data_IF_093786193181
#
_entry.id   IF_093786193181
#
_cell.length_a   1.000
_cell.length_b   1.000
_cell.length_c   1.000
_cell.angle_alpha   90.00
_cell.angle_beta   90.00
_cell.angle_gamma   90.00
#
_symmetry.space_group_name_H-M   'P 1'
#
loop_
_entity.id
_entity.type
_entity.pdbx_description
1 polymer ?
#
# COMPACT_ATOMS: atom_id res chain seq x y z
N UNK A 1 12.24 3.06 20.55
CA UNK A 1 12.68 4.18 19.44
C UNK A 1 12.71 3.56 17.78
N UNK A 2 12.27 3.81 17.40
CA UNK A 2 11.77 3.29 15.80
C UNK A 2 12.96 3.84 14.64
N UNK A 3 13.86 3.00 14.41
CA UNK A 3 13.80 3.02 12.83
C UNK A 3 14.08 2.19 11.96
N UNK A 4 13.65 1.39 11.12
CA UNK A 4 14.49 0.94 9.91
C UNK A 4 15.40 2.00 9.85
N UNK A 5 16.46 1.99 9.23
CA UNK A 5 17.74 2.65 9.08
C UNK A 5 17.26 3.92 8.41
N UNK A 6 17.55 5.06 8.72
CA UNK A 6 17.01 6.50 7.82
C UNK A 6 17.41 6.45 6.72
N UNK A 7 16.76 5.99 5.55
CA UNK A 7 16.87 6.51 4.00
C UNK A 7 16.52 7.61 3.61
N UNK A 8 17.03 8.65 3.89
CA UNK A 8 17.34 9.86 3.38
C UNK A 8 16.76 9.87 1.93
N UNK A 9 18.33 8.85 0.75
CA UNK A 9 17.66 8.84 -0.20
C UNK A 9 16.33 8.42 -1.31
N UNK A 10 15.63 7.45 0.00
CA UNK A 10 14.07 7.19 -1.05
C UNK A 10 13.27 8.37 -0.44
N UNK A 11 13.11 8.94 0.79
CA UNK A 11 12.51 9.82 1.24
C UNK A 11 12.69 11.58 0.07
N UNK A 12 13.89 11.54 -0.41
CA UNK A 12 14.03 12.21 -1.46
C UNK A 12 13.50 11.96 -2.70
N UNK A 13 13.50 10.91 -3.08
CA UNK A 13 13.02 10.30 -4.72
C UNK A 13 11.46 10.49 -4.45
N UNK A 14 10.90 10.27 -3.34
CA UNK A 14 8.99 10.26 -2.99
C UNK A 14 9.20 11.40 -3.12
N UNK A 15 9.59 12.71 -2.43
CA UNK A 15 9.01 13.78 -2.38
C UNK A 15 9.41 14.49 -3.90
N UNK A 16 10.32 14.04 -4.75
CA UNK A 16 10.51 14.72 -6.11
C UNK A 16 9.65 13.56 -6.57
N UNK A 17 8.80 13.01 -6.90
CA UNK A 17 8.03 12.06 -7.53
C UNK A 17 6.84 12.43 -7.54
N UNK A 18 6.47 13.01 -6.11
CA UNK A 18 4.82 13.36 -5.99
C UNK A 18 5.11 14.96 -6.21
N UNK A 19 6.15 15.99 -6.49
CA UNK A 19 5.75 17.21 -6.83
C UNK A 19 6.18 17.29 -8.16
N UNK A 20 6.68 15.93 -8.91
CA UNK A 20 6.77 16.23 -10.12
C UNK A 20 5.52 15.31 -10.87
N UNK A 21 4.69 14.63 -10.19
CA UNK A 21 3.45 13.87 -10.55
C UNK A 21 2.36 15.56 -10.48
N UNK A 22 2.17 16.04 -8.94
CA UNK A 22 1.31 17.32 -9.16
C UNK A 22 1.53 18.26 -10.20
N UNK A 23 2.82 18.52 -10.46
CA UNK A 23 3.02 19.91 -11.68
C UNK A 23 2.50 19.14 -12.91
N UNK A 24 2.30 17.30 -13.48
CA UNK A 24 1.94 17.37 -14.45
C UNK A 24 0.53 17.22 -14.29
N UNK A 25 -0.14 17.58 -13.30
CA UNK A 25 -1.50 17.69 -12.76
C UNK A 25 -2.27 16.39 -12.48
N UNK A 26 -1.78 15.76 -11.72
CA UNK A 26 -1.96 14.35 -11.51
C UNK A 26 -2.11 14.71 -9.70
N UNK A 27 -3.13 13.92 -9.09
CA UNK A 27 -3.40 14.12 -7.69
C UNK A 27 -2.60 13.03 -6.74
N UNK A 28 -1.44 14.09 -6.45
CA UNK A 28 -0.51 13.51 -5.20
C UNK A 28 -0.32 14.18 -4.00
N UNK A 29 -0.78 13.77 -3.25
CA UNK A 29 0.04 14.57 -1.91
C UNK A 29 1.23 15.61 -1.97
N UNK A 30 1.06 16.86 -1.97
CA UNK A 30 2.37 17.48 -2.06
C UNK A 30 3.22 17.93 -1.37
N UNK A 31 4.88 18.01 -1.51
CA UNK A 31 5.82 18.24 -0.33
C UNK A 31 5.60 20.06 -0.30
N UNK A 32 6.11 20.46 1.02
CA UNK A 32 5.72 21.70 1.56
C UNK A 32 7.05 22.36 0.71
N UNK A 33 6.72 23.42 -0.04
CA UNK A 33 7.42 23.88 -0.87
C UNK A 33 8.34 24.80 -0.17
N UNK A 34 9.52 24.92 -0.21
CA UNK A 34 10.89 25.50 0.35
C UNK A 34 11.38 24.51 0.91
N UNK A 35 10.68 23.22 1.68
CA UNK A 35 11.38 22.38 2.83
C UNK A 35 11.66 21.30 1.83
N UNK A 36 13.03 21.01 2.21
CA UNK A 36 14.06 19.55 2.04
C UNK A 36 13.95 18.55 3.31
N UNK A 37 13.65 17.25 3.05
CA UNK A 37 13.78 16.51 3.89
C UNK A 37 14.93 16.41 4.80
N UNK A 38 15.19 15.61 5.89
CA UNK A 38 16.34 15.82 6.77
C UNK A 38 15.95 14.90 7.66
N UNK A 39 17.69 14.86 8.10
CA UNK A 39 18.13 13.48 9.13
C UNK A 39 17.76 14.26 10.46
N UNK A 40 17.46 13.26 11.27
CA UNK A 40 17.25 14.03 12.47
C UNK A 40 17.23 12.92 13.92
N UNK A 41 17.99 12.74 14.40
CA UNK A 41 18.82 11.72 15.24
C UNK A 41 18.59 10.31 15.30
N UNK A 42 18.79 10.26 13.94
CA UNK A 42 18.65 9.06 13.26
C UNK A 42 17.27 8.71 12.36
N UNK A 43 16.01 9.50 12.45
CA UNK A 43 14.96 9.53 11.69
C UNK A 43 14.71 10.86 10.77
N UNK A 44 14.84 10.37 9.28
CA UNK A 44 13.57 10.73 8.33
C UNK A 44 12.77 11.74 8.29
N UNK A 45 12.93 13.07 8.21
CA UNK A 45 11.60 13.73 8.39
C UNK A 45 11.20 14.73 6.80
N UNK A 46 9.90 14.67 6.63
CA UNK A 46 9.91 15.24 5.15
C UNK A 46 8.52 16.20 5.48
N UNK A 47 8.36 17.39 4.70
CA UNK A 47 7.27 18.16 4.81
C UNK A 47 6.02 18.23 4.31
N UNK A 48 4.78 18.06 4.10
CA UNK A 48 3.82 18.00 3.31
C UNK A 48 2.60 18.84 3.42
N UNK A 49 2.39 19.58 2.51
CA UNK A 49 1.17 19.88 2.71
C UNK A 49 0.26 19.57 3.27
N UNK A 50 -0.35 20.37 4.18
CA UNK A 50 -1.85 19.74 5.20
C UNK A 50 -2.96 20.10 4.46
N UNK A 51 -3.85 18.95 3.98
CA UNK A 51 -4.88 18.49 3.50
C UNK A 51 -6.08 18.38 4.57
N UNK A 52 -6.29 19.65 4.39
CA UNK A 52 -8.04 19.65 5.39
C UNK A 52 -8.82 18.98 5.33
N UNK A 53 -9.32 17.79 6.19
CA UNK A 53 -10.45 17.10 5.85
C UNK A 53 -11.93 17.44 6.69
N UNK A 54 -12.51 17.58 5.77
CA UNK A 54 -14.33 18.13 6.75
C UNK A 54 -15.00 16.57 7.23
N UNK A 55 -15.77 16.76 7.97
CA UNK A 55 -16.75 15.47 8.42
C UNK A 55 -17.65 14.85 6.53
N UNK A 56 -16.81 15.32 5.69
CA UNK A 56 -17.37 14.93 4.62
C UNK A 56 -17.30 13.33 3.98
N UNK A 57 -17.73 13.23 3.38
CA UNK A 57 -17.68 11.22 2.83
C UNK A 57 -15.97 11.51 2.60
N UNK A 58 -15.86 10.46 2.58
CA UNK A 58 -14.43 10.03 1.76
C UNK A 58 -14.58 9.64 0.43
N UNK A 59 -13.11 10.21 -0.18
CA UNK A 59 -12.93 9.51 -1.06
C UNK A 59 -13.69 8.12 -1.47
N UNK A 60 -13.66 7.71 -2.81
CA UNK A 60 -14.51 6.42 -3.28
C UNK A 60 -13.39 5.40 -4.44
N UNK A 61 -13.88 4.09 -3.91
CA UNK A 61 -13.12 3.28 -5.14
C UNK A 61 -13.24 4.14 -6.59
N UNK A 62 -14.20 4.64 -7.21
CA UNK A 62 -14.33 5.94 -8.56
C UNK A 62 -13.04 6.92 -8.33
N UNK A 63 -13.02 7.05 -7.36
CA UNK A 63 -11.64 8.18 -7.39
C UNK A 63 -10.24 7.45 -7.10
N UNK A 64 -10.47 6.35 -6.64
CA UNK A 64 -8.80 5.45 -6.51
C UNK A 64 -8.70 4.80 -7.97
N UNK A 65 -9.32 4.18 -8.74
CA UNK A 65 -9.78 3.78 -9.96
C UNK A 65 -9.47 4.57 -10.83
N UNK A 66 -10.14 6.25 -11.08
CA UNK A 66 -9.76 6.95 -11.73
C UNK A 66 -7.79 7.21 -11.49
N UNK A 67 -7.55 7.22 -10.43
CA UNK A 67 -6.48 7.83 -10.02
C UNK A 67 -5.29 6.49 -10.25
N UNK A 68 -5.57 5.77 -10.07
CA UNK A 68 -4.76 4.39 -10.54
C UNK A 68 -4.55 4.37 -12.14
N UNK A 69 -5.54 4.51 -12.59
CA UNK A 69 -5.79 4.59 -14.56
C UNK A 69 -4.57 5.67 -14.91
N UNK A 70 -4.90 7.35 -13.92
CA UNK A 70 -4.10 7.85 -14.28
C UNK A 70 -2.70 7.56 -14.12
N UNK A 71 -2.52 7.19 -12.96
CA UNK A 71 -0.86 6.67 -12.46
C UNK A 71 -0.14 5.67 -13.60
N UNK A 72 -1.02 4.63 -13.75
CA UNK A 72 -0.25 3.84 -14.80
C UNK A 72 -0.47 4.44 -16.14
N UNK A 73 -1.09 4.99 -16.57
CA UNK A 73 -0.80 5.92 -17.85
C UNK A 73 0.53 6.69 -17.76
N UNK A 74 0.85 6.91 -16.74
CA UNK A 74 1.55 7.99 -16.36
C UNK A 74 3.35 6.86 -16.71
N UNK A 75 4.29 7.34 -18.00
CA UNK A 75 5.90 6.93 -18.11
C UNK A 75 6.61 7.37 -16.88
N UNK A 76 7.50 6.81 -16.02
CA UNK A 76 8.29 6.75 -15.08
C UNK A 76 8.91 7.74 -15.79
N UNK A 77 9.56 8.86 -14.09
CA UNK A 77 10.46 9.95 -14.82
C UNK A 77 11.47 9.36 -14.84
N UNK A 78 12.91 9.34 -15.66
CA UNK A 78 13.69 8.90 -15.71
C UNK A 78 14.97 9.39 -14.96
N UNK A 79 14.61 10.29 -14.65
CA UNK A 79 15.98 11.49 -13.04
C UNK A 79 15.47 11.16 -11.99
N UNK A 80 14.43 10.48 -11.75
CA UNK A 80 13.86 9.72 -10.29
C UNK A 80 14.48 8.17 -10.11
N UNK A 81 15.10 8.28 -9.62
CA UNK A 81 15.80 6.57 -9.00
C UNK A 81 14.97 5.88 -8.17
N UNK A 82 14.09 4.77 -8.56
CA UNK A 82 13.34 3.99 -7.91
C UNK A 82 13.04 2.78 -7.94
N UNK A 83 12.81 2.02 -6.90
CA UNK A 83 13.27 1.22 -6.82
C UNK A 83 12.26 -0.37 -7.77
N UNK A 84 12.66 -1.30 -7.88
CA UNK A 84 11.55 -2.24 -8.97
C UNK A 84 10.46 -3.27 -7.34
N UNK A 85 9.60 -3.25 -7.51
CA UNK A 85 8.54 -4.03 -6.45
C UNK A 85 9.55 -5.31 -6.64
N UNK A 86 9.37 -5.26 -5.46
CA UNK A 86 9.85 -6.99 -4.69
C UNK A 86 8.38 -7.72 -3.90
N UNK A 87 8.25 -8.72 -4.67
CA UNK A 87 6.46 -8.96 -3.34
C UNK A 87 7.18 -9.51 -1.98
N UNK A 88 6.63 -9.18 -1.38
CA UNK A 88 6.43 -9.40 0.21
C UNK A 88 7.64 -9.34 1.10
N UNK A 89 8.79 -8.12 0.20
CA UNK A 89 10.23 -7.49 1.21
C UNK A 89 10.17 -7.09 2.35
N UNK A 90 9.07 -6.34 2.55
CA UNK A 90 8.35 -5.81 3.34
C UNK A 90 8.00 -6.58 5.29
N UNK A 91 7.61 -7.68 4.80
CA UNK A 91 7.20 -8.61 5.74
C UNK A 91 8.13 -9.60 6.01
N UNK A 92 9.42 -10.00 5.19
CA UNK A 92 11.00 -10.84 5.29
C UNK A 92 11.62 -10.04 6.15
N UNK A 93 11.65 -8.69 5.72
CA UNK A 93 12.44 -7.81 6.15
C UNK A 93 11.97 -7.98 7.95
N UNK A 94 10.88 -7.60 8.01
CA UNK A 94 9.79 -7.54 9.75
C UNK A 94 10.10 -8.90 10.43
N UNK A 95 10.24 -9.99 8.97
CA UNK A 95 10.84 -11.58 9.98
C UNK A 95 11.83 -11.82 10.42
N UNK A 96 12.94 -11.14 9.76
CA UNK A 96 14.20 -11.17 10.23
C UNK A 96 15.06 -9.95 11.14
N UNK A 97 14.20 -9.01 11.30
CA UNK A 97 14.21 -8.16 12.39
C UNK A 97 14.52 -8.91 13.94
N UNK A 98 14.94 -8.49 14.49
CA UNK A 98 15.10 -9.20 15.63
C UNK A 98 14.07 -8.20 16.65
N UNK A 99 14.03 -6.94 16.69
CA UNK A 99 13.05 -6.13 17.40
C UNK A 99 11.32 -6.64 16.84
N UNK A 100 11.44 -7.60 16.70
CA UNK A 100 10.12 -8.34 16.04
C UNK A 100 9.66 -9.26 16.66
N UNK A 101 10.77 -9.87 17.32
CA UNK A 101 10.73 -10.98 17.91
C UNK A 101 10.04 -10.59 19.56
N UNK A 102 8.79 -10.53 19.96
CA UNK A 102 8.12 -9.94 20.58
C UNK A 102 7.37 -11.45 21.70
N UNK A 103 7.56 -12.69 21.27
CA UNK A 103 6.78 -13.46 21.40
C UNK A 103 5.44 -13.68 21.11
N UNK A 104 4.87 -12.86 20.47
CA UNK A 104 3.55 -13.09 19.64
C UNK A 104 3.42 -13.78 18.27
N UNK A 105 4.40 -14.29 18.25
CA UNK A 105 4.32 -15.52 17.39
C UNK A 105 5.55 -16.30 17.78
N UNK A 106 5.82 -17.50 17.09
CA UNK A 106 6.12 -18.52 17.47
C UNK A 106 7.71 -18.77 16.39
N UNK A 107 8.63 -19.56 16.72
CA UNK A 107 9.67 -20.17 15.87
C UNK A 107 8.97 -20.41 14.33
N UNK A 108 8.33 -21.74 14.72
CA UNK A 108 7.48 -22.45 13.98
C UNK A 108 7.10 -21.49 12.67
N UNK A 109 5.94 -20.43 13.50
CA UNK A 109 4.79 -19.44 12.73
C UNK A 109 5.85 -18.92 11.48
N UNK A 110 7.10 -18.49 12.48
CA UNK A 110 7.95 -17.20 11.62
C UNK A 110 8.35 -17.90 10.76
N UNK A 111 8.88 -19.53 10.38
CA UNK A 111 9.31 -20.32 9.73
C UNK A 111 8.39 -20.16 8.51
N UNK A 112 7.24 -20.73 9.20
CA UNK A 112 6.00 -20.60 7.85
C UNK A 112 5.76 -19.89 7.33
N UNK A 113 5.80 -18.59 7.74
CA UNK A 113 5.39 -17.17 6.78
C UNK A 113 7.08 -17.06 5.88
N UNK A 114 7.75 -17.35 6.30
CA UNK A 114 9.31 -17.27 5.48
C UNK A 114 8.90 -18.23 4.51
N UNK A 115 8.22 -19.44 4.61
CA UNK A 115 8.04 -20.63 3.49
C UNK A 115 6.79 -19.99 2.48
N UNK A 116 5.81 -19.73 3.03
CA UNK A 116 4.66 -19.02 2.46
C UNK A 116 4.97 -17.55 1.31
N UNK A 117 6.16 -16.44 2.10
CA UNK A 117 6.88 -15.75 0.93
C UNK A 117 7.42 -15.90 0.02
N UNK A 118 8.41 -17.54 0.26
CA UNK A 118 8.56 -17.53 -1.35
C UNK A 118 8.18 -18.49 -1.90
N UNK A 119 7.11 -19.32 -1.55
CA UNK A 119 6.29 -19.49 -2.43
C UNK A 119 5.21 -18.80 -3.38
N UNK A 120 4.82 -17.75 -2.60
CA UNK A 120 3.92 -16.51 -2.96
C UNK A 120 5.28 -15.98 -4.09
N UNK A 121 6.39 -15.58 -3.83
CA UNK A 121 7.36 -14.58 -5.09
C UNK A 121 7.53 -15.60 -5.93
N UNK A 122 8.16 -17.11 -5.87
CA UNK A 122 7.85 -17.83 -6.66
C UNK A 122 6.95 -17.86 -7.72
N UNK A 123 4.94 -17.93 -7.43
CA UNK A 123 4.26 -18.38 -8.20
C UNK A 123 4.26 -17.03 -9.35
N UNK A 124 4.31 -15.76 -8.49
CA UNK A 124 4.63 -14.03 -8.68
C UNK A 124 5.35 -14.20 -10.05
N UNK A 125 6.66 -14.65 -9.62
CA UNK A 125 7.77 -14.44 -10.70
C UNK A 125 7.54 -15.19 -12.32
N UNK A 126 6.80 -16.30 -12.05
CA UNK A 126 6.40 -17.00 -12.80
C UNK A 126 5.03 -16.55 -13.86
N UNK A 127 4.48 -15.26 -13.39
CA UNK A 127 2.97 -14.69 -13.88
C UNK A 127 3.19 -13.53 -14.97
N UNK A 128 2.39 -14.31 -15.54
CA UNK A 128 2.46 -13.23 -17.05
C UNK A 128 1.49 -11.93 -16.50
N UNK A 129 1.67 -10.94 -16.83
CA UNK A 129 1.19 -9.78 -15.89
C UNK A 129 0.05 -8.82 -16.84
N UNK A 130 -1.19 -8.89 -17.52
CA UNK A 130 -1.79 -8.50 -18.20
C UNK A 130 -1.99 -7.02 -18.63
N UNK A 131 -1.63 -6.17 -17.44
CA UNK A 131 -1.72 -4.70 -17.23
C UNK A 131 -0.47 -4.06 -17.57
N UNK A 132 0.76 -5.00 -17.36
CA UNK A 132 1.76 -4.16 -17.95
C UNK A 132 2.68 -4.28 -16.77
N UNK A 133 3.91 -3.49 -16.87
CA UNK A 133 4.44 -2.77 -15.67
C UNK A 133 4.44 -0.72 -15.98
N UNK A 134 5.08 -0.63 -15.10
CA UNK A 134 5.54 0.52 -15.16
C UNK A 134 5.58 1.54 -13.52
N UNK A 135 5.14 2.41 -13.18
CA UNK A 135 5.25 3.16 -12.06
C UNK A 135 3.62 2.78 -10.86
N UNK A 136 4.18 1.70 -10.11
CA UNK A 136 2.96 1.95 -9.14
C UNK A 136 3.28 2.41 -7.69
N UNK A 137 1.63 2.70 -7.10
CA UNK A 137 2.12 3.21 -5.78
C UNK A 137 2.52 2.22 -4.94
N UNK A 138 2.34 0.89 -5.12
CA UNK A 138 3.25 -0.09 -4.13
C UNK A 138 1.88 -1.03 -2.79
N UNK A 139 1.12 0.37 -2.70
CA UNK A 139 0.01 -0.03 -1.14
C UNK A 139 -1.19 1.35 -1.85
N UNK A 140 -2.06 1.23 -2.36
CA UNK A 140 -3.48 2.01 -3.29
C UNK A 140 -4.39 1.46 -2.68
N UNK A 141 -4.71 1.90 -1.80
CA UNK A 141 -6.10 1.55 -0.89
C UNK A 141 -6.70 3.04 -0.24
N UNK A 142 -8.05 3.11 -0.10
CA UNK A 142 -9.18 3.81 0.47
C UNK A 142 -8.34 4.72 1.19
N UNK A 143 -7.72 4.40 2.45
CA UNK A 143 -7.17 5.20 3.45
C UNK A 143 -6.06 6.25 3.20
N UNK A 144 -5.72 5.73 1.92
CA UNK A 144 -4.58 6.45 1.25
C UNK A 144 -5.08 7.58 0.54
N UNK A 145 -6.30 7.75 0.54
CA UNK A 145 -6.75 8.73 -0.13
C UNK A 145 -7.43 10.12 0.60
N UNK A 146 -7.31 10.86 0.10
CA UNK A 146 -7.79 12.21 0.58
C UNK A 146 -8.40 13.48 -0.20
N UNK A 147 -8.97 14.48 0.08
CA UNK A 147 -9.78 15.59 -0.42
C UNK A 147 -8.55 16.33 -0.51
N UNK A 148 -8.24 16.79 -1.99
CA UNK A 148 -7.98 18.31 -2.11
C UNK A 148 -9.03 19.56 -2.26
N UNK A 149 -8.45 20.62 -1.42
CA UNK A 149 -9.91 21.83 -1.23
C UNK A 149 -9.11 22.78 -1.55
N UNK A 150 -8.24 22.99 -1.61
CA UNK A 150 -7.13 23.89 -1.55
C UNK A 150 -7.42 24.81 -2.39
N UNK A 151 -8.28 24.51 -3.94
CA UNK A 151 -8.56 25.23 -4.82
C UNK A 151 -9.93 25.32 -4.86
N UNK A 152 -10.29 26.83 -4.63
CA UNK A 152 -12.06 27.24 -4.54
C UNK A 152 -13.47 26.61 -4.21
N UNK A 153 -13.83 27.43 -2.96
CA UNK A 153 -14.64 26.58 -2.09
C UNK A 153 -15.99 26.43 -2.65
N UNK A 154 -16.49 26.63 -3.76
CA UNK A 154 -17.29 26.46 -4.47
C UNK A 154 -17.14 25.34 -6.00
N UNK A 155 -15.74 24.39 -5.84
CA UNK A 155 -15.56 23.56 -6.49
C UNK A 155 -15.86 22.24 -5.78
N UNK A 156 -15.86 21.29 -6.72
CA UNK A 156 -16.06 19.59 -6.28
C UNK A 156 -14.55 19.41 -5.59
N UNK A 157 -14.09 18.91 -4.55
CA UNK A 157 -12.85 18.64 -3.93
C UNK A 157 -12.31 17.50 -4.92
N UNK A 158 -11.23 17.56 -5.20
CA UNK A 158 -10.55 16.82 -5.67
C UNK A 158 -9.89 15.96 -5.00
N UNK A 159 -10.07 14.43 -5.57
CA UNK A 159 -9.58 13.11 -4.75
C UNK A 159 -7.58 13.44 -5.02
N UNK A 160 -7.46 13.15 -4.09
CA UNK A 160 -5.51 12.47 -3.75
C UNK A 160 -5.52 11.74 -3.15
N UNK A 161 -3.82 10.99 -4.28
CA UNK A 161 -3.09 9.82 -3.37
C UNK A 161 -2.18 10.67 -2.32
N UNK A 162 -2.06 9.89 -1.37
CA UNK A 162 -1.17 9.83 -0.44
C UNK A 162 -0.72 8.63 -0.09
N UNK A 163 0.35 8.97 0.87
CA UNK A 163 1.71 7.46 1.66
C UNK A 163 2.23 6.80 0.29
N UNK A 164 3.02 7.44 -0.19
CA UNK A 164 3.79 7.29 -1.04
C UNK A 164 5.27 6.64 -0.44
N UNK A 165 5.10 5.96 0.17
CA UNK A 165 6.36 5.24 0.73
C UNK A 165 7.00 3.77 0.10
N UNK A 166 5.75 3.36 -0.51
CA UNK A 166 6.14 1.96 -1.49
C UNK A 166 6.11 2.28 -2.60
N UNK A 167 6.06 3.61 -2.77
CA UNK A 167 6.38 3.62 -4.46
C UNK A 167 7.63 2.64 -5.01
N UNK A 168 7.18 2.41 -6.40
CA UNK A 168 7.99 1.60 -7.42
C UNK A 168 7.32 1.22 -8.34
N UNK A 169 8.92 0.42 -9.04
CA UNK A 169 8.00 -0.05 -11.03
C UNK A 169 7.97 -1.41 -10.52
N UNK A 170 7.10 -1.99 -11.41
CA UNK A 170 6.22 -2.89 -10.62
C UNK A 170 5.46 -3.28 -11.54
N UNK A 171 4.39 -4.32 -11.27
CA UNK A 171 3.13 -4.83 -12.26
C UNK A 171 2.09 -4.13 -11.78
N UNK A 172 1.19 -3.64 -12.30
CA UNK A 172 -0.02 -2.79 -12.37
C UNK A 172 -0.75 -3.39 -11.10
N UNK A 173 -1.34 -4.95 -11.44
CA UNK A 173 -1.60 -5.69 -10.38
C UNK A 173 -1.65 -5.39 -8.97
N UNK A 174 -0.87 -4.77 -8.58
CA UNK A 174 -0.37 -4.63 -7.43
C UNK A 174 -1.11 -3.56 -7.03
N UNK A 175 -1.64 -2.72 -7.41
CA UNK A 175 -2.18 -1.44 -6.63
C UNK A 175 -3.72 -1.89 -7.06
N UNK A 176 -4.23 -2.95 -7.37
CA UNK A 176 -5.90 -3.31 -7.94
C UNK A 176 -6.16 -4.31 -6.63
N UNK A 177 -4.77 -5.07 -6.68
CA UNK A 177 -5.09 -6.16 -5.48
C UNK A 177 -6.00 -5.22 -3.86
N UNK A 178 -5.34 -4.55 -3.79
CA UNK A 178 -6.28 -3.88 -1.97
C UNK A 178 -7.47 -3.66 -2.24
N UNK A 179 -8.45 -3.14 -3.78
CA UNK A 179 -9.75 -3.36 -3.57
C UNK A 179 -10.63 -4.72 -3.49
N UNK A 180 -10.56 -5.51 -4.08
CA UNK A 180 -10.73 -6.87 -4.26
C UNK A 180 -10.41 -7.24 -2.30
N UNK A 181 -9.55 -7.05 -1.92
CA UNK A 181 -9.17 -7.79 -0.64
C UNK A 181 -10.02 -6.96 0.39
N UNK A 182 -10.41 -6.07 0.44
CA UNK A 182 -11.05 -4.91 1.39
C UNK A 182 -12.81 -5.12 1.51
N UNK A 183 -13.31 -5.23 -0.26
CA UNK A 183 -14.40 -6.56 0.18
C UNK A 183 -14.39 -7.70 0.80
N UNK A 184 -13.84 -8.63 0.55
CA UNK A 184 -13.45 -9.98 1.54
C UNK A 184 -12.90 -9.23 2.96
N UNK A 185 -12.02 -9.25 2.97
CA UNK A 185 -11.44 -8.72 4.37
C UNK A 185 -12.44 -7.57 5.47
N UNK A 186 -12.56 -6.37 4.97
CA UNK A 186 -12.63 -5.18 5.69
C UNK A 186 -13.89 -4.77 5.33
N UNK A 187 -14.94 -5.32 5.06
CA UNK A 187 -16.67 -5.15 4.94
C UNK A 187 -16.94 -4.47 3.74
N UNK A 188 -16.08 -3.55 3.13
CA UNK A 188 -16.32 -3.42 1.18
C UNK A 188 -17.80 -3.90 0.63
N UNK A 189 -18.68 -3.17 0.44
CA UNK A 189 -19.43 -3.98 -0.39
C UNK A 189 -19.26 -3.89 -2.07
N UNK A 190 -20.13 -5.24 -2.59
CA UNK A 190 -19.78 -5.48 -4.01
C UNK A 190 -19.54 -3.87 -4.78
N UNK A 191 -20.42 -3.00 -4.48
CA UNK A 191 -20.33 -1.46 -5.16
C UNK A 191 -19.33 -0.63 -4.94
N UNK A 192 -18.42 -1.11 -4.36
CA UNK A 192 -17.03 -0.50 -4.21
C UNK A 192 -16.39 -0.99 -5.53
N UNK A 193 -16.49 -2.56 -5.56
CA UNK A 193 -15.55 -3.47 -6.64
C UNK A 193 -16.06 -3.14 -7.53
N UNK A 194 -17.54 -3.04 -8.42
CA UNK A 194 -17.88 -2.49 -9.12
C UNK A 194 -17.83 -1.31 -9.64
N UNK A 195 -18.10 -0.58 -9.08
CA UNK A 195 -17.19 1.41 -9.15
C UNK A 195 -16.15 1.31 -9.63
N UNK A 196 -14.62 0.49 -9.13
CA UNK A 196 -13.56 0.63 -9.50
C UNK A 196 -13.41 0.06 -10.56
N UNK A 197 -14.12 -1.17 -11.17
CA UNK A 197 -13.55 -1.85 -12.40
C UNK A 197 -14.44 -0.86 -13.61
N UNK A 198 -15.62 -0.63 -13.02
CA UNK A 198 -16.32 0.40 -14.30
C UNK A 198 -14.94 1.67 -14.29
N UNK A 199 -14.33 2.62 -13.79
CA UNK A 199 -13.46 3.12 -14.07
C UNK A 199 -11.98 2.76 -14.46
N UNK A 200 -11.61 2.09 -13.41
CA UNK A 200 -10.46 1.84 -14.26
C UNK A 200 -10.12 1.02 -15.47
N UNK A 201 -11.09 0.12 -15.33
CA UNK A 201 -11.61 -0.96 -17.09
C UNK A 201 -10.55 -2.05 -16.53
N UNK A 202 -10.76 -2.73 -15.44
CA UNK A 202 -9.95 -4.09 -15.84
C UNK A 202 -10.77 -4.62 -14.80
N UNK A 203 -11.00 -5.86 -14.52
CA UNK A 203 -11.55 -6.59 -13.55
C UNK A 203 -10.42 -7.87 -12.77
N UNK A 204 -9.74 -6.98 -12.27
CA UNK A 204 -8.73 -8.25 -11.43
C UNK A 204 -9.05 -9.55 -11.29
N UNK A 205 -10.29 -10.33 -11.16
CA UNK A 205 -10.84 -11.09 -10.26
C UNK A 205 -10.43 -12.05 -11.74
N UNK A 206 -10.71 -11.77 -13.14
CA UNK A 206 -10.39 -12.27 -14.34
C UNK A 206 -9.04 -12.58 -14.75
N UNK A 207 -8.45 -12.31 -13.49
CA UNK A 207 -6.72 -12.87 -13.79
C UNK A 207 -6.55 -14.09 -13.69
N UNK A 208 -6.56 -14.78 -13.81
CA UNK A 208 -6.23 -16.35 -14.31
C UNK A 208 -6.26 -16.84 -12.62
N UNK A 209 -4.75 -17.48 -12.15
CA UNK A 209 -4.26 -17.88 -11.37
C UNK A 209 -3.64 -17.15 -10.58
N UNK A 210 -3.13 -15.60 -11.34
CA UNK A 210 -2.67 -14.28 -10.79
C UNK A 210 -3.63 -13.70 -9.59
N UNK A 211 -5.03 -13.88 -9.56
CA UNK A 211 -5.68 -13.05 -8.82
C UNK A 211 -5.54 -13.82 -7.28
N UNK A 212 -5.56 -15.18 -7.42
CA UNK A 212 -5.57 -15.98 -6.27
C UNK A 212 -4.24 -15.91 -5.33
N UNK A 213 -2.89 -15.83 -6.67
CA UNK A 213 -1.94 -15.50 -5.58
C UNK A 213 -1.96 -13.97 -5.00
N UNK A 214 -2.24 -13.20 -6.00
CA UNK A 214 -2.18 -11.76 -5.30
C UNK A 214 -2.81 -11.51 -4.17
N UNK A 215 -4.08 -12.45 -3.78
CA UNK A 215 -5.05 -12.21 -2.61
C UNK A 215 -4.30 -12.91 -1.39
N UNK A 216 -3.48 -14.08 -1.97
CA UNK A 216 -2.60 -14.73 -0.62
C UNK A 216 -1.64 -13.79 -0.45
N UNK A 217 -0.53 -13.15 -1.28
CA UNK A 217 0.16 -11.48 -1.09
C UNK A 217 -0.23 -10.88 -0.51
N UNK A 218 -1.40 -10.23 -0.51
CA UNK A 218 -2.10 -9.25 0.10
C UNK A 218 -2.36 -9.99 1.40
N UNK A 219 -3.03 -10.65 1.62
CA UNK A 219 -2.74 -11.13 3.02
C UNK A 219 -1.56 -10.84 3.81
N UNK A 220 -0.73 -11.85 3.81
CA UNK A 220 0.46 -11.70 3.90
C UNK A 220 1.11 -10.40 4.25
N UNK A 221 1.00 -9.32 3.36
CA UNK A 221 1.23 -8.09 3.60
C UNK A 221 0.46 -7.00 4.65
N UNK A 222 -0.96 -7.54 5.01
CA UNK A 222 -1.05 -7.40 6.31
C UNK A 222 -0.32 -7.86 7.94
N UNK A 223 -0.06 -8.50 7.24
CA UNK A 223 0.82 -9.02 8.96
C UNK A 223 1.92 -8.04 9.20
N UNK A 224 2.49 -7.40 8.24
CA UNK A 224 3.84 -6.76 8.52
C UNK A 224 3.60 -5.77 9.50
N UNK A 225 2.76 -4.82 9.19
CA UNK A 225 2.04 -3.70 10.22
C UNK A 225 2.04 -3.89 11.59
N UNK A 226 0.85 -4.90 11.88
CA UNK A 226 0.94 -5.52 13.64
C UNK A 226 1.83 -6.15 14.20
N UNK A 227 2.95 -6.94 13.22
CA UNK A 227 4.07 -7.59 13.45
C UNK A 227 5.04 -6.84 14.02
N UNK A 228 5.50 -5.72 13.72
CA UNK A 228 6.36 -4.40 13.97
C UNK A 228 5.62 -3.56 14.98
N UNK A 229 4.70 -3.53 15.42
CA UNK A 229 4.20 -3.12 16.37
C UNK A 229 3.45 -3.72 17.74
N UNK A 230 3.51 -5.03 17.41
CA UNK A 230 2.94 -5.91 18.47
C UNK A 230 3.74 -6.01 20.04
N UNK A 231 4.63 -6.15 20.40
CA UNK A 231 5.53 -5.44 21.18
C UNK A 231 5.00 -4.64 21.97
N UNK A 232 4.79 -3.32 21.63
CA UNK A 232 4.57 -2.08 22.08
C UNK A 232 2.89 -2.13 21.92
N UNK A 233 2.11 -2.58 21.47
CA UNK A 233 0.55 -2.38 21.55
C UNK A 233 -0.12 -3.71 21.50
N UNK A 234 -0.82 -3.48 22.78
CA UNK A 234 -1.76 -5.32 22.50
C UNK A 234 -2.94 -5.03 21.83
N UNK A 235 -3.40 -3.98 21.14
CA UNK A 235 -4.30 -3.99 20.10
C UNK A 235 -3.76 -4.57 18.82
N UNK A 236 -2.32 -3.95 18.10
CA UNK A 236 -1.49 -4.58 17.36
C UNK A 236 -1.38 -6.05 17.78
N UNK A 237 -0.80 -6.99 18.62
CA UNK A 237 -1.03 -7.98 19.37
C UNK A 237 -2.03 -9.10 18.77
N UNK A 238 -3.16 -8.41 19.29
CA UNK A 238 -4.56 -9.26 18.91
C UNK A 238 -4.82 -9.07 17.68
N UNK A 239 -4.36 -8.16 16.61
CA UNK A 239 -4.80 -8.19 15.23
C UNK A 239 -3.81 -8.71 14.31
N UNK A 240 -2.20 -9.34 14.81
CA UNK A 240 -1.53 -10.13 14.44
C UNK A 240 -2.00 -11.41 14.19
N UNK A 241 -2.29 -11.84 15.68
CA UNK A 241 -2.89 -12.95 15.94
C UNK A 241 -4.08 -13.66 15.39
N UNK A 242 -4.92 -12.35 15.52
CA UNK A 242 -6.22 -12.67 14.38
C UNK A 242 -5.61 -12.90 12.25
N UNK A 243 -5.01 -12.29 12.16
CA UNK A 243 -4.72 -12.42 10.42
C UNK A 243 -3.91 -13.82 10.77
N UNK A 244 -2.96 -13.93 11.22
CA UNK A 244 -2.03 -14.90 11.52
C UNK A 244 -2.83 -16.19 11.67
N UNK A 245 -4.11 -16.55 12.29
CA UNK A 245 -4.44 -17.63 12.64
C UNK A 245 -5.24 -17.45 11.69
N UNK A 246 -6.21 -16.50 10.74
CA UNK A 246 -6.76 -16.97 9.35
C UNK A 246 -5.93 -17.24 8.21
N UNK A 247 -4.38 -17.20 8.11
CA UNK A 247 -4.02 -17.04 7.28
C UNK A 247 -3.49 -19.00 7.31
N UNK A 248 -3.17 -18.95 8.50
CA UNK A 248 -2.32 -20.64 8.91
C UNK A 248 -3.18 -21.84 8.58
N UNK A 249 -5.09 -21.32 9.18
CA UNK A 249 -5.85 -22.22 8.45
C UNK A 249 -6.58 -22.38 7.68
N UNK A 250 -5.85 -21.80 6.52
CA UNK A 250 -6.08 -21.59 5.18
C UNK A 250 -7.84 -20.41 4.93
N UNK A 251 -7.99 -19.95 5.89
CA UNK A 251 -9.15 -18.80 5.82
C UNK A 251 -9.04 -18.09 4.90
N UNK A 252 -9.75 -17.95 3.96
CA UNK A 252 -9.78 -17.04 2.92
C UNK A 252 -11.00 -16.01 2.75
N UNK A 253 -11.44 -16.01 3.39
CA UNK A 253 -13.35 -15.41 3.80
C UNK A 253 -13.83 -14.74 4.72
N UNK A 254 -12.82 -14.68 5.83
CA UNK A 254 -13.66 -14.20 7.04
C UNK A 254 -12.69 -13.00 7.29
N UNK A 255 -13.54 -11.86 7.71
CA UNK A 255 -13.40 -10.74 8.01
C UNK A 255 -12.37 -10.02 8.82
N UNK A 256 -11.45 -9.40 9.14
CA UNK A 256 -10.41 -8.65 10.00
C UNK A 256 -10.64 -7.69 10.53
N UNK A 257 -10.66 -7.24 11.62
CA UNK A 257 -10.65 -5.81 12.64
C UNK A 257 -10.13 -5.03 12.04
N UNK A 258 -10.46 -3.74 12.05
CA UNK A 258 -9.77 -2.45 11.05
C UNK A 258 -8.85 -1.80 12.20
N UNK A 259 -8.05 -0.70 11.52
CA UNK A 259 -7.73 -0.21 12.73
C UNK A 259 -8.49 1.27 13.10
N UNK A 260 -8.63 0.79 14.18
CA UNK A 260 -10.03 2.33 15.07
C UNK A 260 -8.80 3.06 14.85
#
# INVERSE_FOLDING_TARGET
MSTAAADLPRVRSVTSLTAWLAARGFGATVPLAGARPLAVHGHDVSFWRYYPQSDALPPTSRDLGSLLRELHSTPPPAQIDLPNWVPLQSLRTALHDPRTDTGHITDLERATLLNMIETVAGELADTSWPLGHGLIHGDAWAGNLLWDRTNDDSARPRAILGDWDWVSIGPFEVDLIPTWHAAIRYGRDQHWVTEFITTYGYDLSEFATGYETLRRMRDLVQITGPLRRAGDSPANATRLRQRLHAILTGDTTSSWSQYS
#
